data_IF_310022861091
#
_entry.id   IF_310022861091
#
_cell.length_a   1.000
_cell.length_b   1.000
_cell.length_c   1.000
_cell.angle_alpha   90.00
_cell.angle_beta   90.00
_cell.angle_gamma   90.00
#
_symmetry.space_group_name_H-M   'P 1'
#
loop_
_entity.id
_entity.type
_entity.pdbx_description
1 polymer ?
#
# COMPACT_ATOMS: atom_id res chain seq x y z
N UNK A 1 21.88 6.34 -25.89
CA UNK A 1 20.75 6.13 -25.26
C UNK A 1 19.35 5.12 -25.03
N UNK A 2 19.26 4.21 -24.37
CA UNK A 2 18.41 3.05 -24.67
C UNK A 2 17.32 4.42 -25.03
N UNK A 3 16.19 3.72 -25.99
CA UNK A 3 14.55 4.08 -25.75
C UNK A 3 13.95 2.44 -24.66
N UNK A 4 13.16 2.94 -24.21
CA UNK A 4 12.20 2.46 -23.72
C UNK A 4 10.69 2.89 -24.18
N UNK A 5 9.73 2.14 -23.85
CA UNK A 5 8.45 2.10 -24.27
C UNK A 5 7.58 2.62 -22.71
N UNK A 6 6.69 3.33 -22.93
CA UNK A 6 5.93 3.88 -21.80
C UNK A 6 5.23 2.28 -21.13
N UNK A 7 4.63 1.58 -21.33
CA UNK A 7 4.49 0.14 -21.04
C UNK A 7 5.70 -0.18 -20.09
N UNK A 8 7.04 -0.47 -20.54
CA UNK A 8 7.88 -1.34 -19.73
C UNK A 8 8.44 -0.36 -18.76
N UNK A 9 8.33 1.05 -18.91
CA UNK A 9 8.95 1.83 -17.85
C UNK A 9 7.74 2.37 -16.82
N UNK A 10 6.57 2.18 -17.37
CA UNK A 10 5.38 1.52 -16.09
C UNK A 10 5.99 0.97 -15.07
N UNK A 11 5.86 -0.50 -16.05
CA UNK A 11 5.91 -1.82 -14.95
C UNK A 11 7.21 -1.49 -14.66
N UNK A 12 8.68 -0.99 -15.02
CA UNK A 12 10.07 -0.86 -14.15
C UNK A 12 9.03 -0.16 -12.54
N UNK A 13 8.72 1.37 -12.70
CA UNK A 13 8.09 1.87 -11.69
C UNK A 13 7.25 1.31 -11.11
N UNK A 14 6.62 0.65 -11.66
CA UNK A 14 5.32 -0.44 -10.46
C UNK A 14 6.32 -1.29 -10.13
N UNK A 15 7.53 -1.74 -10.28
CA UNK A 15 8.23 -3.24 -9.78
C UNK A 15 8.94 -2.02 -9.15
N UNK A 16 9.05 -1.01 -9.01
CA UNK A 16 10.02 -0.07 -7.75
C UNK A 16 8.98 0.20 -6.64
N UNK A 17 8.01 0.36 -6.96
CA UNK A 17 6.54 0.57 -5.66
C UNK A 17 5.54 -0.08 -6.19
N UNK A 18 4.89 -1.22 -5.27
CA UNK A 18 3.56 -1.89 -6.57
C UNK A 18 2.55 -0.49 -5.40
N UNK A 19 1.70 -0.55 -6.99
CA UNK A 19 0.47 0.91 -6.33
C UNK A 19 -0.45 0.33 -5.56
N UNK A 20 0.12 -1.12 -5.13
CA UNK A 20 -1.08 -1.84 -4.41
C UNK A 20 -1.15 -1.34 -2.90
N UNK A 21 0.47 -0.64 -2.75
CA UNK A 21 1.29 -0.13 -1.44
C UNK A 21 0.24 0.89 -1.26
N UNK A 22 -0.64 1.69 -2.24
CA UNK A 22 -1.19 3.03 -2.06
C UNK A 22 -2.34 2.87 -1.01
N UNK A 23 -2.81 4.10 -0.31
CA UNK A 23 -3.56 3.89 0.40
C UNK A 23 -4.96 4.13 -0.62
N UNK A 24 -6.38 3.61 0.05
CA UNK A 24 -6.98 3.38 -0.96
C UNK A 24 -8.22 4.01 -1.02
N UNK A 25 -8.10 5.60 -0.69
CA UNK A 25 -8.69 6.64 -1.45
C UNK A 25 -7.75 7.41 -2.25
N UNK A 26 -6.47 7.00 -2.73
CA UNK A 26 -5.44 7.37 -3.47
C UNK A 26 -5.90 7.55 -5.11
N UNK A 27 -4.87 8.53 -5.70
CA UNK A 27 -5.04 8.21 -7.07
C UNK A 27 -3.72 8.37 -8.08
N UNK A 28 -3.24 6.85 -7.86
CA UNK A 28 -1.51 6.50 -8.45
C UNK A 28 -1.48 5.77 -9.68
N UNK A 29 -0.82 5.90 -10.28
CA UNK A 29 0.08 5.18 -11.58
C UNK A 29 -0.18 6.44 -12.73
N UNK A 30 -0.90 5.60 -13.80
CA UNK A 30 -0.63 6.42 -14.96
C UNK A 30 -2.02 6.85 -15.06
N UNK A 31 -1.83 8.35 -15.05
CA UNK A 31 -2.66 9.53 -14.88
C UNK A 31 -3.42 9.88 -16.35
N UNK A 32 -2.33 10.33 -17.69
CA UNK A 32 -1.92 10.64 -18.59
C UNK A 32 -1.25 9.61 -19.36
N UNK A 33 -1.94 8.76 -20.07
CA UNK A 33 -1.27 8.01 -20.98
C UNK A 33 -1.45 8.73 -22.43
N UNK A 34 -0.39 8.89 -23.48
CA UNK A 34 -0.15 9.43 -24.50
C UNK A 34 -0.87 7.55 -25.84
N UNK A 35 -1.23 8.06 -26.81
CA UNK A 35 -1.59 7.31 -27.33
C UNK A 35 -0.62 6.78 -28.39
N UNK A 36 -0.43 5.01 -28.18
CA UNK A 36 0.56 4.33 -28.77
C UNK A 36 1.35 4.59 -29.91
N UNK A 37 2.54 4.47 -30.62
CA UNK A 37 3.57 3.99 -29.84
C UNK A 37 4.02 4.93 -29.27
N UNK A 38 4.40 5.08 -27.93
CA UNK A 38 4.96 6.02 -26.97
C UNK A 38 6.22 5.33 -26.47
N UNK A 39 7.21 6.19 -26.95
CA UNK A 39 9.02 6.18 -26.43
C UNK A 39 8.87 7.14 -25.06
N UNK A 40 9.43 6.30 -24.34
CA UNK A 40 10.38 7.84 -23.41
C UNK A 40 11.84 7.86 -23.46
N UNK A 41 11.93 9.15 -23.91
CA UNK A 41 13.32 9.42 -23.72
C UNK A 41 13.74 10.40 -22.68
N UNK A 42 13.16 11.18 -21.96
CA UNK A 42 12.95 12.10 -20.85
C UNK A 42 12.17 11.76 -19.74
N UNK A 43 12.35 11.30 -18.84
CA UNK A 43 11.51 11.76 -17.84
C UNK A 43 11.85 13.05 -16.76
N UNK A 44 10.77 13.43 -16.54
CA UNK A 44 10.85 15.09 -15.97
C UNK A 44 10.36 14.41 -14.52
N UNK A 45 10.98 15.10 -13.66
CA UNK A 45 10.33 14.36 -11.79
C UNK A 45 10.08 15.52 -11.34
N UNK A 46 8.50 15.78 -10.58
CA UNK A 46 8.26 17.03 -9.77
C UNK A 46 7.87 16.49 -8.75
N UNK A 47 7.70 17.64 -7.77
CA UNK A 47 6.34 17.09 -6.21
C UNK A 47 5.45 17.51 -6.85
N UNK A 48 5.31 18.73 -7.33
CA UNK A 48 3.30 19.42 -7.50
C UNK A 48 3.65 19.50 -9.13
N UNK A 49 2.25 18.98 -10.06
CA UNK A 49 2.44 19.77 -11.32
C UNK A 49 1.11 20.70 -11.32
N UNK A 50 2.27 22.16 -11.01
CA UNK A 50 1.88 23.08 -11.57
C UNK A 50 1.46 23.56 -13.03
N UNK A 51 1.19 24.12 -13.48
CA UNK A 51 1.05 24.81 -15.54
C UNK A 51 2.39 25.47 -15.59
N UNK A 52 3.07 26.10 -14.21
CA UNK A 52 4.19 26.41 -14.86
C UNK A 52 5.46 25.47 -15.28
N UNK A 53 5.13 24.18 -14.05
CA UNK A 53 5.75 23.20 -14.51
C UNK A 53 5.75 22.59 -15.71
N UNK A 54 4.61 22.28 -15.81
CA UNK A 54 4.01 22.13 -17.32
C UNK A 54 4.53 22.51 -18.47
N UNK A 55 4.59 23.51 -18.40
CA UNK A 55 5.79 24.56 -19.16
C UNK A 55 7.09 23.87 -19.10
N UNK A 56 7.54 24.32 -18.17
CA UNK A 56 9.32 24.07 -17.90
C UNK A 56 9.14 21.98 -18.91
N UNK A 57 8.67 21.82 -18.28
CA UNK A 57 8.62 19.89 -18.72
C UNK A 57 8.67 19.65 -20.46
N UNK A 58 7.41 20.49 -20.50
CA UNK A 58 7.23 20.92 -22.54
C UNK A 58 8.21 21.44 -22.95
N UNK A 59 9.15 22.43 -22.33
CA UNK A 59 10.42 22.92 -22.90
C UNK A 59 11.71 22.00 -22.57
N UNK A 60 11.44 21.55 -21.81
CA UNK A 60 12.74 20.60 -21.67
C UNK A 60 12.52 19.10 -22.25
N UNK A 61 11.99 19.20 -22.97
CA UNK A 61 10.72 17.89 -24.07
C UNK A 61 10.96 16.49 -23.18
N UNK A 62 10.29 16.56 -22.23
CA UNK A 62 9.70 15.54 -20.98
C UNK A 62 8.76 14.54 -22.08
N UNK A 63 8.52 13.25 -21.99
CA UNK A 63 8.57 12.31 -22.48
C UNK A 63 7.25 11.76 -21.45
N UNK A 64 7.54 11.98 -20.35
CA UNK A 64 6.77 10.98 -19.10
C UNK A 64 6.88 12.63 -18.10
N UNK A 65 6.26 12.75 -17.36
CA UNK A 65 6.07 13.53 -15.55
C UNK A 65 6.32 12.43 -15.15
N UNK A 66 6.75 12.43 -13.88
CA UNK A 66 6.54 11.88 -12.56
C UNK A 66 5.80 12.79 -11.28
N UNK A 67 5.04 12.93 -11.20
CA UNK A 67 4.18 14.19 -10.27
C UNK A 67 4.28 13.37 -8.80
N UNK A 68 4.60 13.83 -7.78
CA UNK A 68 4.94 13.27 -6.21
C UNK A 68 3.17 13.73 -6.32
N UNK A 69 2.63 14.25 -6.30
CA UNK A 69 1.15 14.50 -5.98
C UNK A 69 0.24 14.27 -7.22
N UNK A 70 -1.03 13.66 -7.40
CA UNK A 70 -1.43 13.33 -8.81
C UNK A 70 -2.15 14.57 -8.89
N UNK A 71 -1.67 15.61 -9.61
CA UNK A 71 -2.68 16.80 -10.47
C UNK A 71 -4.04 16.27 -10.48
N UNK A 72 -4.77 14.87 -11.38
CA UNK A 72 -6.18 14.44 -11.34
C UNK A 72 -6.06 13.46 -9.45
N UNK A 73 -6.45 14.19 -9.04
CA UNK A 73 -6.34 13.70 -7.49
C UNK A 73 -8.19 12.83 -7.30
N UNK A 74 -9.17 13.46 -8.16
CA UNK A 74 -10.53 13.30 -7.94
C UNK A 74 -11.02 12.95 -9.14
N UNK A 75 -12.04 11.87 -9.75
CA UNK A 75 -12.15 11.96 -11.23
C UNK A 75 -12.74 13.25 -12.05
N UNK A 76 -12.25 13.63 -12.86
CA UNK A 76 -12.85 14.22 -14.02
C UNK A 76 -13.54 14.16 -14.74
N UNK A 77 -15.21 14.75 -14.65
CA UNK A 77 -16.32 14.71 -15.39
C UNK A 77 -16.08 14.85 -17.13
N UNK A 78 -15.23 15.67 -16.78
CA UNK A 78 -15.09 16.57 -18.11
C UNK A 78 -13.45 17.01 -18.63
N UNK A 79 -12.90 17.14 -19.52
CA UNK A 79 -11.72 17.93 -20.38
C UNK A 79 -11.59 18.91 -20.95
N UNK A 80 -11.69 20.41 -20.49
CA UNK A 80 -12.19 21.32 -21.13
C UNK A 80 -11.04 22.40 -20.50
N UNK A 81 -10.99 23.20 -21.36
CA UNK A 81 -9.85 24.77 -21.27
C UNK A 81 -10.17 25.75 -19.72
N UNK A 82 -11.46 25.21 -18.76
CA UNK A 82 -11.76 25.42 -17.96
C UNK A 82 -11.15 25.86 -16.71
N UNK A 83 -10.55 24.99 -16.40
CA UNK A 83 -9.60 24.70 -14.82
C UNK A 83 -8.71 24.28 -14.93
N UNK A 84 -7.58 24.63 -14.39
CA UNK A 84 -5.85 24.93 -14.61
C UNK A 84 -5.76 22.94 -14.10
N UNK A 85 -6.33 22.05 -14.16
CA UNK A 85 -6.29 20.67 -14.12
C UNK A 85 -6.54 20.08 -15.13
N UNK A 86 -7.58 20.76 -15.35
CA UNK A 86 -8.12 20.04 -16.90
C UNK A 86 -7.17 20.11 -18.18
N UNK A 87 -6.67 21.99 -17.73
CA UNK A 87 -5.57 22.26 -19.16
C UNK A 87 -4.14 21.55 -18.84
N UNK A 88 -3.81 21.25 -17.76
CA UNK A 88 -2.42 20.14 -17.41
C UNK A 88 -2.84 19.10 -18.29
N UNK A 89 -4.00 18.62 -18.17
CA UNK A 89 -4.27 17.05 -19.02
C UNK A 89 -4.10 17.78 -20.31
N UNK A 90 -4.93 18.75 -21.00
CA UNK A 90 -4.98 19.16 -22.74
C UNK A 90 -3.80 19.19 -23.06
N UNK A 91 -3.14 20.04 -22.04
CA UNK A 91 -1.53 20.17 -22.85
C UNK A 91 -0.79 19.45 -22.65
N UNK A 92 -0.91 17.61 -21.59
CA UNK A 92 -0.05 16.65 -21.43
C UNK A 92 -0.68 16.03 -22.92
N UNK A 93 -1.74 16.15 -22.97
CA UNK A 93 -2.21 15.12 -24.09
C UNK A 93 -1.57 16.14 -25.61
N UNK A 94 -1.44 17.24 -25.99
CA UNK A 94 -1.30 17.97 -26.97
C UNK A 94 0.22 18.03 -27.35
N UNK A 95 0.77 18.06 -26.32
CA UNK A 95 2.38 17.86 -26.13
C UNK A 95 2.98 16.55 -26.32
N UNK A 96 2.47 15.43 -26.01
CA UNK A 96 2.23 13.97 -25.74
C UNK A 96 2.90 13.54 -24.84
N UNK A 97 2.66 14.07 -23.65
CA UNK A 97 3.81 14.04 -22.37
C UNK A 97 2.73 13.14 -21.77
N UNK A 98 3.38 11.48 -21.21
CA UNK A 98 2.36 11.11 -19.56
C UNK A 98 2.52 11.48 -18.32
N UNK A 99 1.84 11.40 -17.81
CA UNK A 99 2.02 11.45 -16.37
C UNK A 99 1.44 10.41 -15.50
N UNK A 100 2.61 10.15 -14.66
CA UNK A 100 2.60 9.16 -13.45
C UNK A 100 2.71 9.60 -12.27
N UNK A 101 1.79 9.45 -11.06
CA UNK A 101 2.08 9.76 -10.02
C UNK A 101 2.33 8.68 -8.98
N UNK A 102 3.12 8.39 -7.96
CA UNK A 102 3.14 7.60 -7.13
C UNK A 102 2.48 7.82 -5.93
N UNK A 103 2.81 9.08 -5.46
CA UNK A 103 2.15 9.10 -4.09
C UNK A 103 2.25 8.08 -2.27
N UNK A 104 1.11 8.45 -2.38
CA UNK A 104 1.33 7.23 -1.25
C UNK A 104 2.12 5.89 -1.22
N UNK A 105 2.03 5.35 -2.29
CA UNK A 105 2.80 4.07 -2.82
C UNK A 105 4.41 4.25 -2.25
N UNK A 106 4.94 5.34 -2.43
CA UNK A 106 6.11 6.09 -2.16
C UNK A 106 6.35 6.72 -0.55
N UNK A 107 5.53 6.90 0.09
CA UNK A 107 5.03 7.15 1.42
C UNK A 107 5.41 5.62 2.04
N UNK A 108 4.64 4.78 1.74
CA UNK A 108 4.41 3.11 2.05
C UNK A 108 6.25 2.79 2.08
N UNK A 109 6.66 2.82 1.33
CA UNK A 109 7.71 1.69 0.50
C UNK A 109 9.08 1.91 2.01
N UNK A 110 9.38 0.43 2.19
CA UNK A 110 10.28 0.39 2.97
C UNK A 110 11.70 1.41 2.59
N UNK A 111 11.96 1.78 1.51
CA UNK A 111 12.77 2.85 1.69
C UNK A 111 12.69 4.21 0.56
N UNK A 112 11.13 4.16 0.86
CA UNK A 112 10.36 5.53 0.71
C UNK A 112 10.46 6.69 0.86
N UNK A 113 9.61 7.78 1.31
CA UNK A 113 9.84 8.98 1.90
C UNK A 113 9.95 9.00 3.31
N UNK A 114 9.21 8.24 3.89
CA UNK A 114 9.19 8.62 4.88
C UNK A 114 10.20 7.70 5.82
N UNK A 115 10.88 6.94 5.48
CA UNK A 115 12.26 6.24 5.97
C UNK A 115 13.09 7.55 5.30
N UNK A 116 13.13 7.81 4.36
CA UNK A 116 14.44 9.35 4.28
C UNK A 116 14.10 10.22 5.40
N UNK A 117 12.76 10.84 5.65
CA UNK A 117 12.54 11.83 6.58
C UNK A 117 12.84 11.31 7.73
N UNK A 118 13.18 10.07 8.50
CA UNK A 118 13.70 9.24 9.47
C UNK A 118 14.86 9.65 9.74
N UNK A 119 15.66 9.86 8.75
CA UNK A 119 17.37 10.05 8.94
C UNK A 119 17.23 11.06 9.54
N UNK A 120 16.65 12.23 9.07
CA UNK A 120 16.78 13.33 9.88
C UNK A 120 16.95 13.44 11.21
N UNK A 121 15.80 12.30 12.38
CA UNK A 121 16.48 12.31 13.37
C UNK A 121 17.72 11.56 14.23
N UNK A 122 18.59 11.24 12.90
CA UNK A 122 19.62 10.64 13.27
C UNK A 122 19.56 8.45 13.37
N UNK A 123 20.21 8.14 14.29
CA UNK A 123 20.49 6.74 14.28
C UNK A 123 19.46 6.03 15.05
N UNK A 124 18.16 5.41 14.59
CA UNK A 124 17.23 4.74 15.30
C UNK A 124 17.00 3.22 14.32
N UNK A 125 16.07 2.44 15.30
CA UNK A 125 15.02 1.71 14.62
C UNK A 125 13.62 2.51 13.95
N UNK A 126 13.52 1.71 13.11
CA UNK A 126 12.30 2.07 12.43
C UNK A 126 11.36 1.06 11.73
N UNK A 127 9.85 1.66 12.27
CA UNK A 127 8.79 0.24 11.78
C UNK A 127 7.60 1.37 11.12
N UNK A 128 6.80 0.78 10.35
CA UNK A 128 5.49 1.32 9.83
C UNK A 128 4.38 1.81 10.77
N UNK A 129 3.79 2.30 10.91
CA UNK A 129 2.88 3.06 11.85
C UNK A 129 1.57 2.27 11.41
N UNK A 130 1.14 2.34 10.55
CA UNK A 130 0.05 1.61 9.62
C UNK A 130 0.93 0.01 8.78
N UNK A 131 0.97 -0.81 9.35
CA UNK A 131 1.79 -1.73 8.15
C UNK A 131 0.79 -2.33 7.02
N UNK A 132 1.83 -2.12 5.55
CA UNK A 132 1.17 -2.91 4.68
C UNK A 132 0.79 -4.01 4.34
N UNK A 133 -0.32 -4.19 3.52
CA UNK A 133 0.21 -5.70 3.45
C UNK A 133 0.55 -6.82 2.28
N UNK A 134 0.44 -7.80 2.13
CA UNK A 134 1.39 -8.19 0.84
C UNK A 134 0.18 -8.69 -0.08
N UNK A 135 0.65 -8.14 -1.69
CA UNK A 135 -0.17 -7.81 -2.51
C UNK A 135 -1.02 -8.84 -2.63
N UNK A 136 -0.52 -10.27 -2.58
CA UNK A 136 -1.55 -11.79 -2.54
C UNK A 136 -1.47 -12.31 -0.78
N UNK A 137 -2.46 -13.44 -0.93
CA UNK A 137 -2.07 -14.25 0.00
C UNK A 137 -1.69 -15.42 -0.23
N UNK A 138 -0.86 -16.00 1.26
CA UNK A 138 0.03 -17.09 0.81
C UNK A 138 -0.32 -18.15 0.32
N UNK A 139 -1.56 -18.07 0.41
CA UNK A 139 -2.45 -19.69 -0.26
C UNK A 139 -3.21 -19.16 -1.23
N UNK A 140 -3.72 -19.16 -2.50
CA UNK A 140 -4.56 -19.13 -2.98
C UNK A 140 -6.05 -19.05 -2.80
N UNK A 141 -6.58 -17.60 -2.73
CA UNK A 141 -8.17 -18.17 -2.13
C UNK A 141 -8.08 -17.15 -1.20
N UNK A 142 -9.59 -16.19 -0.29
CA UNK A 142 -9.42 -15.59 0.62
C UNK A 142 -10.50 -16.10 1.84
N UNK A 143 -10.72 -17.01 1.41
CA UNK A 143 -11.05 -18.03 2.98
C UNK A 143 -10.93 -19.38 3.07
N UNK A 144 -11.09 -20.04 4.39
CA UNK A 144 -10.58 -21.47 4.64
C UNK A 144 -11.42 -21.85 5.26
N UNK A 145 -11.97 -23.01 4.29
CA UNK A 145 -13.56 -24.09 5.14
C UNK A 145 -12.30 -25.59 5.51
N UNK A 146 -12.76 -26.01 6.69
CA UNK A 146 -12.62 -27.04 7.08
C UNK A 146 -13.90 -27.99 7.88
N UNK A 147 -13.78 -29.18 7.63
CA UNK A 147 -14.53 -29.94 8.35
C UNK A 147 -14.33 -31.44 8.42
N UNK A 148 -14.57 -31.76 9.29
CA UNK A 148 -14.59 -33.07 9.82
C UNK A 148 -15.85 -34.23 9.01
N UNK A 149 -15.39 -35.42 8.60
CA UNK A 149 -16.32 -36.76 8.15
C UNK A 149 -15.76 -37.71 8.83
N UNK A 150 -16.77 -38.51 9.34
CA UNK A 150 -16.95 -39.94 10.03
C UNK A 150 -16.63 -41.35 8.79
N UNK A 151 -17.14 -41.04 7.44
CA UNK A 151 -17.66 -42.05 6.49
C UNK A 151 -16.78 -41.53 5.30
N UNK A 152 -16.16 -42.46 4.70
CA UNK A 152 -15.08 -42.83 3.56
C UNK A 152 -15.79 -42.01 2.39
N UNK A 153 -17.29 -43.01 2.33
CA UNK A 153 -17.85 -43.44 1.05
C UNK A 153 -18.64 -42.27 0.47
N UNK A 154 -19.47 -40.99 1.68
CA UNK A 154 -20.04 -40.23 1.55
C UNK A 154 -18.41 -38.51 1.35
N UNK A 155 -17.35 -38.87 2.44
CA UNK A 155 -16.61 -38.04 2.18
C UNK A 155 -15.83 -37.98 0.51
N UNK A 156 -15.98 -39.28 -0.22
CA UNK A 156 -15.22 -38.85 -1.90
C UNK A 156 -16.33 -38.42 -2.80
N UNK A 157 -17.50 -38.70 -2.40
CA UNK A 157 -18.77 -38.09 -3.14
C UNK A 157 -18.89 -36.37 -3.02
N UNK A 158 -18.75 -36.42 -1.75
CA UNK A 158 -18.62 -34.63 -1.06
C UNK A 158 -16.89 -34.02 -2.37
N UNK A 159 -15.37 -34.93 -1.65
CA UNK A 159 -14.75 -34.18 -2.44
C UNK A 159 -14.63 -34.09 -4.01
N UNK A 160 -15.11 -34.67 -4.48
CA UNK A 160 -15.58 -35.11 -6.03
C UNK A 160 -15.95 -33.94 -6.58
N UNK A 161 -17.64 -33.43 -6.15
CA UNK A 161 -17.66 -32.68 -6.26
C UNK A 161 -16.97 -30.80 -5.78
N UNK A 162 -16.55 -30.82 -5.01
CA UNK A 162 -15.77 -29.93 -4.41
C UNK A 162 -14.32 -29.28 -5.76
N UNK A 163 -13.94 -30.75 -6.29
CA UNK A 163 -12.85 -30.74 -6.71
C UNK A 163 -13.34 -29.68 -8.60
N UNK A 164 -14.28 -30.40 -8.84
CA UNK A 164 -15.49 -29.24 -9.75
C UNK A 164 -15.88 -27.95 -9.64
N UNK A 165 -15.41 -27.81 -8.20
CA UNK A 165 -15.88 -26.20 -8.26
C UNK A 165 -14.62 -25.21 -8.54
N UNK A 166 -14.82 -24.39 -9.43
CA UNK A 166 -13.51 -23.25 -9.89
C UNK A 166 -12.93 -22.23 -8.53
N UNK A 167 -11.77 -22.06 -8.41
CA UNK A 167 -11.46 -21.19 -7.12
C UNK A 167 -11.13 -21.86 -6.57
N UNK A 168 -11.13 -23.39 -6.35
CA UNK A 168 -10.72 -24.33 -5.16
C UNK A 168 -9.24 -24.59 -5.11
N UNK A 169 -8.50 -24.06 -3.93
CA UNK A 169 -6.95 -24.73 -4.22
C UNK A 169 -6.50 -25.08 -2.76
N UNK A 170 -5.46 -25.51 -2.60
CA UNK A 170 -4.94 -26.37 -0.98
C UNK A 170 -5.97 -27.16 -0.50
N UNK A 171 -6.76 -28.16 -1.60
CA UNK A 171 -7.92 -29.72 -0.75
C UNK A 171 -6.78 -29.99 -0.28
N UNK A 172 -6.66 -30.64 1.04
CA UNK A 172 -5.99 -31.51 2.28
C UNK A 172 -6.81 -32.60 3.08
N UNK A 173 -6.69 -33.67 2.90
CA UNK A 173 -7.51 -34.62 3.77
C UNK A 173 -6.37 -34.84 4.73
N UNK A 174 -6.97 -34.91 5.89
CA UNK A 174 -5.52 -35.15 7.23
C UNK A 174 -6.64 -36.39 8.40
N UNK A 175 -5.80 -37.13 9.00
CA UNK A 175 -6.07 -38.28 9.30
C UNK A 175 -6.59 -36.97 10.68
N UNK A 176 -7.50 -37.56 11.34
CA UNK A 176 -7.81 -36.77 12.96
C UNK A 176 -8.84 -37.67 13.99
N UNK A 177 -7.80 -37.11 15.46
CA UNK A 177 -9.56 -37.53 16.38
C UNK A 177 -10.04 -36.94 17.01
N UNK A 178 -11.47 -36.58 16.71
CA UNK A 178 -12.20 -35.65 17.29
C UNK A 178 -13.46 -36.87 18.35
N UNK A 179 -13.52 -36.32 19.36
CA UNK A 179 -14.12 -36.97 20.56
C UNK A 179 -13.38 -38.47 20.90
N UNK A 180 -12.35 -39.00 20.50
CA UNK A 180 -12.10 -40.50 20.62
C UNK A 180 -12.03 -41.41 19.12
N UNK A 181 -13.15 -40.38 18.62
CA UNK A 181 -13.30 -41.55 16.87
C UNK A 181 -11.92 -40.91 15.87
N UNK A 182 -11.92 -42.02 15.13
CA UNK A 182 -11.13 -41.62 14.03
C UNK A 182 -12.09 -41.15 13.03
N UNK A 183 -11.53 -39.85 12.78
CA UNK A 183 -12.32 -39.19 11.77
C UNK A 183 -11.23 -37.95 10.68
N UNK A 184 -11.70 -37.69 9.65
CA UNK A 184 -10.64 -37.23 8.72
C UNK A 184 -10.92 -35.43 7.81
N UNK A 185 -10.18 -34.53 8.56
CA UNK A 185 -10.14 -33.37 8.40
C UNK A 185 -9.84 -32.93 6.98
N UNK A 186 -11.05 -32.52 6.35
CA UNK A 186 -11.06 -31.68 5.08
C UNK A 186 -10.88 -30.39 5.73
N UNK A 187 -9.46 -29.69 4.77
CA UNK A 187 -9.04 -28.36 4.67
C UNK A 187 -9.03 -28.16 3.17
N UNK A 188 -9.96 -26.74 2.76
CA UNK A 188 -9.56 -25.88 1.70
C UNK A 188 -9.66 -24.73 1.38
N UNK A 189 -8.66 -23.98 0.40
CA UNK A 189 -9.07 -22.92 0.55
C UNK A 189 -10.18 -22.37 -0.68
N UNK A 190 -10.59 -21.04 -0.75
CA UNK A 190 -11.38 -20.67 -1.76
C UNK A 190 -11.74 -18.88 -2.02
N UNK A 191 -12.03 -18.60 -3.14
CA UNK A 191 -12.51 -17.42 -3.11
C UNK A 191 -13.67 -17.18 -3.03
N UNK A 192 -14.34 -15.99 -2.40
CA UNK A 192 -15.49 -15.75 -2.22
C UNK A 192 -16.37 -16.11 -2.58
N UNK A 193 -16.54 -16.34 -3.85
CA UNK A 193 -17.87 -17.11 -4.62
C UNK A 193 -17.53 -18.47 -4.79
N UNK A 194 -16.45 -18.85 -4.45
CA UNK A 194 -16.48 -20.39 -4.73
C UNK A 194 -16.74 -20.80 -3.13
N UNK A 195 -16.59 -20.27 -1.93
CA UNK A 195 -17.31 -20.32 -0.22
C UNK A 195 -18.69 -20.68 -0.53
N UNK A 196 -19.36 -19.82 -1.60
CA UNK A 196 -21.19 -20.18 -1.27
C UNK A 196 -21.52 -21.37 -1.80
N UNK A 197 -20.46 -21.79 -3.06
CA UNK A 197 -21.14 -23.21 -3.65
C UNK A 197 -20.18 -24.01 -2.79
N UNK A 198 -19.51 -24.28 -2.08
CA UNK A 198 -18.65 -24.79 -1.22
C UNK A 198 -19.90 -24.94 0.21
N UNK A 199 -20.27 -24.00 1.10
CA UNK A 199 -21.00 -23.87 1.78
C UNK A 199 -22.57 -24.11 1.06
N UNK A 200 -23.12 -24.34 0.19
CA UNK A 200 -24.07 -24.98 -0.73
C UNK A 200 -23.87 -26.13 -0.53
N UNK A 201 -23.07 -26.58 -0.75
CA UNK A 201 -22.65 -28.18 -1.18
C UNK A 201 -22.84 -28.79 0.06
N UNK A 202 -21.93 -28.52 1.40
CA UNK A 202 -21.66 -29.12 2.37
C UNK A 202 -23.26 -28.88 3.54
N UNK A 203 -24.06 -27.78 2.99
CA UNK A 203 -25.37 -28.16 3.83
C UNK A 203 -26.21 -28.92 3.20
N UNK A 204 -26.10 -29.89 2.07
CA UNK A 204 -26.91 -30.98 1.87
C UNK A 204 -26.29 -31.81 2.46
N UNK A 205 -25.28 -32.01 3.65
CA UNK A 205 -25.32 -32.66 4.60
C UNK A 205 -25.42 -32.60 6.22
N UNK A 206 -26.19 -32.06 6.88
CA UNK A 206 -26.34 -32.03 8.29
C UNK A 206 -25.40 -32.14 9.11
N UNK A 207 -24.25 -33.50 9.15
CA UNK A 207 -23.29 -33.64 9.65
C UNK A 207 -22.19 -32.96 9.23
N UNK A 208 -21.89 -32.58 7.89
CA UNK A 208 -20.55 -32.00 7.97
C UNK A 208 -20.73 -30.32 7.73
N UNK A 209 -22.00 -30.16 7.54
CA UNK A 209 -22.23 -28.94 7.58
C UNK A 209 -22.18 -28.33 9.16
N UNK A 210 -22.60 -28.99 9.74
CA UNK A 210 -22.71 -28.35 11.95
C UNK A 210 -21.16 -28.68 12.13
N UNK A 211 -19.87 -29.39 11.33
CA UNK A 211 -18.81 -29.43 12.21
C UNK A 211 -17.96 -28.38 10.98
N UNK A 212 -18.39 -27.70 10.20
CA UNK A 212 -17.75 -27.02 9.57
C UNK A 212 -17.68 -25.24 9.74
N UNK A 213 -16.32 -25.00 9.89
CA UNK A 213 -15.59 -23.86 10.64
C UNK A 213 -14.70 -23.37 9.14
N UNK A 214 -15.86 -21.65 8.40
CA UNK A 214 -14.94 -20.74 7.97
C UNK A 214 -13.81 -19.69 8.72
N UNK A 215 -12.98 -20.05 8.30
CA UNK A 215 -11.80 -18.72 8.32
C UNK A 215 -11.58 -17.69 6.93
N UNK A 216 -11.95 -16.70 7.59
CA UNK A 216 -11.23 -15.53 6.54
C UNK A 216 -10.02 -15.52 6.54
N UNK A 217 -9.14 -15.48 5.72
CA UNK A 217 -7.98 -15.39 5.30
C UNK A 217 -7.00 -14.06 5.33
N UNK A 218 -6.17 -13.93 5.97
CA UNK A 218 -5.88 -12.36 5.69
C UNK A 218 -4.49 -12.41 4.96
N UNK A 219 -3.88 -11.60 4.20
CA UNK A 219 -2.80 -10.85 3.65
C UNK A 219 -1.85 -10.69 4.61
N UNK A 220 -0.69 -11.46 5.10
CA UNK A 220 0.26 -11.43 5.94
C UNK A 220 0.71 -10.03 5.51
N UNK A 221 1.25 -9.08 6.57
CA UNK A 221 2.11 -7.84 7.00
C UNK A 221 3.61 -7.67 6.25
N UNK A 222 3.59 -6.76 5.09
CA UNK A 222 5.22 -7.01 4.82
C UNK A 222 5.35 -6.16 5.47
N UNK A 223 7.13 -6.36 6.49
CA UNK A 223 7.64 -6.02 7.07
C UNK A 223 8.59 -4.30 6.18
N UNK A 224 8.28 -4.17 6.89
CA UNK A 224 8.84 -2.31 6.56
C UNK A 224 8.45 -1.60 5.80
N UNK A 225 7.20 -1.94 5.41
CA UNK A 225 6.30 -1.54 4.59
C UNK A 225 5.67 -0.69 5.46
N UNK A 226 4.75 0.48 4.69
CA UNK A 226 3.61 1.14 5.28
C UNK A 226 3.47 2.36 5.53
N UNK A 227 2.69 3.12 6.02
CA UNK A 227 2.50 4.58 6.20
C UNK A 227 3.13 4.79 7.61
N UNK A 228 3.71 6.08 7.27
CA UNK A 228 4.53 6.98 8.82
C UNK A 228 5.32 5.64 9.40
N UNK A 229 6.28 6.15 10.77
CA UNK A 229 6.57 5.61 10.85
C UNK A 229 7.38 5.61 12.89
N UNK A 230 7.35 4.72 13.23
CA UNK A 230 7.73 4.90 14.57
C UNK A 230 9.33 4.51 14.93
N UNK A 231 9.78 5.61 15.14
CA UNK A 231 11.12 5.42 15.16
C UNK A 231 11.68 5.29 16.61
N UNK A 232 12.43 4.47 17.11
CA UNK A 232 13.19 4.65 18.51
C UNK A 232 14.77 4.87 18.12
N UNK A 233 15.14 5.95 18.72
CA UNK A 233 16.41 6.38 18.71
C UNK A 233 17.35 5.17 19.91
N UNK A 234 18.58 5.06 19.50
CA UNK A 234 19.63 4.08 19.79
C UNK A 234 19.69 4.91 21.41
N UNK A 235 19.70 6.20 21.53
CA UNK A 235 19.95 7.10 22.82
C UNK A 235 18.75 8.06 23.18
N UNK A 236 18.45 8.71 23.53
CA UNK A 236 17.57 9.74 24.20
C UNK A 236 18.43 11.28 23.62
N UNK A 237 17.90 11.99 22.92
CA UNK A 237 18.46 13.22 22.59
C UNK A 237 17.32 14.06 23.03
N UNK A 238 17.88 15.75 23.52
CA UNK A 238 16.64 16.58 23.64
C UNK A 238 16.47 17.15 22.32
N UNK A 239 14.97 17.68 22.84
CA UNK A 239 14.14 18.15 21.69
C UNK A 239 14.47 19.46 21.10
N UNK A 240 15.51 20.16 21.43
CA UNK A 240 16.23 20.90 20.94
C UNK A 240 17.75 20.69 19.85
N UNK A 241 17.78 19.58 20.22
CA UNK A 241 18.54 18.52 19.47
C UNK A 241 18.59 17.80 18.43
N UNK A 242 16.97 17.08 18.49
CA UNK A 242 16.02 16.62 17.29
C UNK A 242 15.59 17.74 16.52
N UNK A 243 15.47 19.07 16.85
CA UNK A 243 14.93 20.19 15.72
C UNK A 243 15.98 20.39 14.98
N UNK A 244 17.74 20.67 15.10
CA UNK A 244 18.45 21.15 14.76
C UNK A 244 18.56 19.88 13.62
N UNK A 245 18.41 18.59 14.33
CA UNK A 245 18.90 17.50 13.01
C UNK A 245 17.91 17.15 11.73
N UNK A 246 16.89 17.85 12.46
CA UNK A 246 15.70 17.72 11.48
C UNK A 246 15.59 18.81 10.41
N UNK A 247 16.14 20.50 10.67
CA UNK A 247 16.22 21.58 9.83
C UNK A 247 17.67 21.26 9.41
N UNK A 248 18.49 20.86 9.78
CA UNK A 248 19.97 20.42 8.69
C UNK A 248 19.93 19.21 7.95
N UNK A 249 19.00 18.13 8.28
CA UNK A 249 18.22 16.87 7.24
C UNK A 249 17.25 17.60 6.20
N UNK A 250 16.22 18.33 6.26
CA UNK A 250 15.14 19.21 4.98
C UNK A 250 16.03 20.42 4.61
N UNK A 251 17.10 20.88 5.64
CA UNK A 251 17.45 22.46 4.88
C UNK A 251 16.83 23.48 4.96
N UNK A 252 15.51 23.40 6.22
CA UNK A 252 14.71 24.18 6.50
C UNK A 252 15.54 25.28 7.32
N UNK A 253 14.85 26.59 7.14
CA UNK A 253 15.52 27.59 8.19
C UNK A 253 14.29 27.73 9.38
N UNK A 254 13.27 27.12 9.45
CA UNK A 254 12.41 27.23 10.27
C UNK A 254 11.35 26.22 10.46
N UNK A 255 11.15 25.65 11.36
CA UNK A 255 10.03 24.71 11.67
C UNK A 255 9.25 24.91 12.99
N UNK A 256 7.83 24.93 12.70
CA UNK A 256 6.33 25.15 13.68
C UNK A 256 6.92 23.87 14.80
N UNK A 257 6.93 24.27 16.05
CA UNK A 257 6.68 23.61 17.54
C UNK A 257 5.55 23.61 18.37
N UNK A 258 4.97 23.04 18.29
CA UNK A 258 4.40 23.10 19.73
C UNK A 258 4.89 22.05 20.54
N UNK A 259 5.11 22.47 21.57
CA UNK A 259 5.64 21.81 23.43
C UNK A 259 4.14 21.20 23.81
N UNK A 260 4.70 20.23 24.63
CA UNK A 260 3.00 19.62 25.27
C UNK A 260 3.39 20.24 26.46
N UNK A 261 2.25 20.05 27.25
CA UNK A 261 2.30 20.47 28.91
C UNK A 261 3.13 19.81 29.22
N UNK A 262 4.24 20.94 30.30
CA UNK A 262 4.88 20.55 31.32
C UNK A 262 6.66 19.99 30.56
N UNK A 263 6.52 20.35 29.10
CA UNK A 263 7.89 20.01 28.44
C UNK A 263 8.62 21.24 28.21
N UNK A 264 9.93 21.04 27.64
CA UNK A 264 10.80 22.33 27.48
C UNK A 264 11.73 21.40 25.95
N UNK A 265 12.22 22.52 25.47
CA UNK A 265 13.26 22.22 24.53
C UNK A 265 14.13 21.24 25.03
N UNK A 266 15.03 20.87 26.35
CA UNK A 266 15.52 19.63 27.03
C UNK A 266 14.83 18.77 27.33
N UNK A 267 13.77 18.63 27.14
CA UNK A 267 13.18 17.49 27.68
C UNK A 267 13.79 16.14 26.50
N UNK A 268 13.96 15.14 26.97
CA UNK A 268 14.58 14.31 26.12
C UNK A 268 13.06 13.36 25.17
N UNK A 269 13.77 13.08 24.24
CA UNK A 269 12.93 12.60 22.87
C UNK A 269 14.11 10.90 22.63
N UNK A 270 12.78 9.99 23.06
CA UNK A 270 13.61 8.46 22.49
C UNK A 270 12.72 8.42 21.81
N UNK A 271 11.02 8.11 21.18
CA UNK A 271 10.37 7.98 20.24
C UNK A 271 9.85 9.11 20.02
N UNK A 272 9.83 9.17 18.65
CA UNK A 272 9.43 9.89 17.58
C UNK A 272 8.38 9.04 16.30
N UNK A 273 7.55 9.56 16.63
CA UNK A 273 6.34 9.19 15.47
C UNK A 273 6.16 10.57 13.96
N UNK A 274 6.34 9.32 12.88
CA UNK A 274 7.04 10.68 11.69
C UNK A 274 5.36 10.60 10.58
N UNK A 275 5.03 11.13 9.82
CA UNK A 275 4.48 10.85 8.72
C UNK A 275 4.63 12.39 7.99
N UNK A 276 5.34 12.25 6.71
CA UNK A 276 5.68 13.00 5.58
C UNK A 276 4.39 13.40 5.22
N UNK A 277 4.04 14.81 4.43
CA UNK A 277 2.50 15.47 4.32
C UNK A 277 1.77 15.53 5.38
N UNK A 278 0.23 15.22 5.17
CA UNK A 278 -0.86 15.58 6.20
C UNK A 278 -0.89 14.16 6.72
N UNK A 279 -0.11 13.89 7.76
CA UNK A 279 0.31 13.29 8.18
C UNK A 279 -0.70 12.97 10.14
N UNK A 280 -1.66 13.68 9.95
CA UNK A 280 -2.62 13.91 11.36
C UNK A 280 -3.55 12.39 11.72
N UNK A 281 -4.21 12.29 10.74
CA UNK A 281 -4.79 10.50 10.66
C UNK A 281 -3.93 9.12 10.52
N UNK A 282 -2.60 9.25 10.31
CA UNK A 282 -1.79 8.22 10.51
C UNK A 282 -1.40 8.65 11.67
N UNK A 283 -0.70 9.38 12.45
CA UNK A 283 -0.36 9.60 13.26
C UNK A 283 -1.30 9.52 15.09
N UNK A 284 -2.81 9.58 14.46
CA UNK A 284 -3.47 9.48 15.61
C UNK A 284 -3.41 8.49 17.01
N UNK A 285 -3.54 8.72 17.55
CA UNK A 285 -3.62 7.55 18.81
C UNK A 285 -1.84 6.43 18.87
N UNK A 286 -1.27 7.28 18.20
CA UNK A 286 0.45 6.28 18.59
C UNK A 286 0.51 6.95 19.68
N UNK A 287 2.05 6.68 21.27
CA UNK A 287 2.55 7.02 21.78
C UNK A 287 3.97 7.29 21.15
N UNK A 288 4.03 8.77 21.81
CA UNK A 288 5.58 8.94 20.94
C UNK A 288 5.59 10.24 21.95
N UNK A 289 7.23 10.55 22.29
CA UNK A 289 7.95 11.72 22.76
C UNK A 289 7.35 12.98 21.67
N UNK A 290 7.76 12.75 20.24
CA UNK A 290 7.57 13.72 19.45
C UNK A 290 7.29 13.11 17.84
N UNK A 291 6.27 13.85 17.62
CA UNK A 291 5.32 13.95 16.48
C UNK A 291 5.96 14.95 15.44
N UNK A 292 6.28 14.57 13.95
CA UNK A 292 6.98 15.06 12.69
C UNK A 292 5.84 14.46 11.64
N UNK A 293 5.37 15.80 11.16
CA UNK A 293 4.51 16.37 9.77
C UNK A 293 4.53 17.38 9.80
N UNK A 294 4.14 16.95 8.02
CA UNK A 294 3.55 18.46 7.47
C UNK A 294 2.08 19.36 7.80
N UNK A 295 1.65 19.81 6.95
CA UNK A 295 0.49 20.64 6.89
C UNK A 295 0.34 20.77 5.29
N UNK A 296 -0.63 20.63 4.91
CA UNK A 296 -1.59 21.05 3.63
C UNK A 296 -1.94 22.38 4.29
#
# INVERSE_FOLDING_TARGET
RSLMDLKELVSALNDFASLSLAESWDNVGLLVEPSPPHTVNTLFLTNDLTEEVMEEAVQKKADLVLSYHPPIFTPLKRVTWKTWKERLVVRALEHRVGIYSPHTAYDALPHGVNNWLAKGLGACTSIPLHPSNAPSYPSEGTHRVEFCADNTEHLDTVLSKIKDIQEISCLATLPARVEGEEQTRVSLNCSQKALLEVVALLSQNSLLYHKTEILLLQKPPLPHAGMGRLCTLSEPVSLSGVIKRIKSHLKLPHIRLAVGTGKTLESPVKKAALCAGSGSSVLKGMEADLYLTGKQ
#
